data_IF_901471132379
#
_entry.id   IF_901471132379
#
_cell.length_a   1.000
_cell.length_b   1.000
_cell.length_c   1.000
_cell.angle_alpha   90.00
_cell.angle_beta   90.00
_cell.angle_gamma   90.00
#
_symmetry.space_group_name_H-M   'P 1'
#
loop_
_entity.id
_entity.type
_entity.pdbx_description
1 polymer ?
#
# COMPACT_ATOMS: atom_id res chain seq x y z
N UNK A 1 -4.82 -17.16 -24.39
CA UNK A 1 -5.37 -18.36 -23.26
C UNK A 1 -5.71 -17.13 -21.69
N UNK A 2 -7.29 -16.84 -21.54
CA UNK A 2 -7.71 -16.26 -20.58
C UNK A 2 -7.26 -17.37 -19.08
N UNK A 3 -6.29 -16.63 -18.15
CA UNK A 3 -6.14 -17.31 -16.76
C UNK A 3 -7.36 -16.27 -16.18
N UNK A 4 -7.98 -17.20 -16.21
CA UNK A 4 -9.62 -16.94 -15.55
C UNK A 4 -9.53 -17.26 -14.07
N UNK A 5 -8.77 -18.30 -13.16
CA UNK A 5 -8.31 -18.85 -12.17
C UNK A 5 -7.60 -17.61 -11.63
N UNK A 6 -6.39 -17.11 -12.04
CA UNK A 6 -5.25 -16.24 -11.97
C UNK A 6 -6.35 -14.82 -11.76
N UNK A 7 -6.68 -14.19 -11.83
CA UNK A 7 -7.80 -13.16 -12.23
C UNK A 7 -8.59 -13.41 -11.47
N UNK A 8 -9.54 -14.13 -10.86
CA UNK A 8 -10.49 -14.29 -9.69
C UNK A 8 -9.44 -14.39 -8.28
N UNK A 9 -8.70 -15.45 -8.26
CA UNK A 9 -7.43 -14.84 -7.48
C UNK A 9 -6.64 -13.90 -6.87
N UNK A 10 -6.22 -12.97 -8.15
CA UNK A 10 -6.09 -11.57 -7.68
C UNK A 10 -7.10 -10.67 -7.15
N UNK A 11 -8.32 -10.64 -7.99
CA UNK A 11 -8.92 -9.98 -7.48
C UNK A 11 -9.77 -10.04 -6.06
N UNK A 12 -10.13 -11.42 -6.01
CA UNK A 12 -10.47 -11.99 -4.34
C UNK A 12 -9.40 -11.12 -3.62
N UNK A 13 -7.77 -11.26 -3.39
CA UNK A 13 -6.74 -10.79 -2.58
C UNK A 13 -6.93 -9.59 -2.41
N UNK A 14 -7.63 -8.61 -3.89
CA UNK A 14 -7.46 -7.43 -3.68
C UNK A 14 -9.10 -6.74 -2.65
N UNK A 15 -10.17 -7.39 -3.12
CA UNK A 15 -11.16 -7.66 -2.14
C UNK A 15 -10.99 -7.64 -0.91
N UNK A 16 -10.24 -8.15 -0.47
CA UNK A 16 -10.35 -8.49 0.77
C UNK A 16 -9.39 -7.54 1.54
N UNK A 17 -8.23 -6.67 0.75
CA UNK A 17 -7.73 -5.37 1.21
C UNK A 17 -9.47 -3.88 1.08
N UNK A 18 -10.16 -4.19 0.05
CA UNK A 18 -10.90 -3.33 0.02
C UNK A 18 -11.98 -3.53 0.87
N UNK A 19 -12.69 -4.48 1.23
CA UNK A 19 -13.00 -5.04 2.29
C UNK A 19 -13.12 -4.26 3.66
N UNK A 20 -11.41 -4.55 3.95
CA UNK A 20 -10.79 -4.25 5.42
C UNK A 20 -10.99 -2.55 5.52
N UNK A 21 -10.83 -2.30 4.61
CA UNK A 21 -10.70 -0.40 4.57
C UNK A 21 -12.01 0.00 4.62
N UNK A 22 -13.20 -0.64 3.83
CA UNK A 22 -15.00 -0.15 3.54
C UNK A 22 -15.27 -0.44 4.69
N UNK A 23 -15.42 -1.49 5.67
CA UNK A 23 -16.02 -1.92 6.46
C UNK A 23 -15.98 -1.05 7.43
N UNK A 24 -16.65 -0.19 8.61
CA UNK A 24 -16.25 0.95 9.60
C UNK A 24 -14.93 0.17 10.75
N UNK A 25 -16.18 -1.38 11.01
CA UNK A 25 -15.23 -1.62 12.05
C UNK A 25 -13.69 -2.34 11.58
N UNK A 26 -13.97 -2.68 10.38
CA UNK A 26 -12.66 -3.83 10.24
C UNK A 26 -11.42 -2.44 9.83
N UNK A 27 -11.77 -1.45 9.24
CA UNK A 27 -11.43 0.19 9.06
C UNK A 27 -10.67 0.69 10.64
N UNK A 28 -11.60 1.28 11.53
CA UNK A 28 -11.02 1.00 12.20
C UNK A 28 -9.89 0.54 13.99
N UNK A 29 -9.99 -0.80 13.56
CA UNK A 29 -9.41 -1.90 13.96
C UNK A 29 -7.86 -1.70 13.35
N UNK A 30 -8.03 -1.72 12.11
CA UNK A 30 -6.72 -1.76 10.91
C UNK A 30 -5.86 -0.37 11.26
N UNK A 31 -6.37 0.71 11.03
CA UNK A 31 -6.18 2.21 11.52
C UNK A 31 -5.12 2.08 13.25
N UNK A 32 -6.21 1.45 13.99
CA UNK A 32 -5.51 1.04 15.60
C UNK A 32 -4.17 0.41 15.48
N UNK A 33 -4.47 -0.43 14.77
CA UNK A 33 -3.38 -1.56 14.95
C UNK A 33 -1.89 -0.78 14.02
N UNK A 34 -2.35 -0.30 13.22
CA UNK A 34 -1.27 0.82 11.94
C UNK A 34 -0.83 1.66 12.39
N UNK A 35 -1.36 2.81 13.40
CA UNK A 35 -0.92 3.88 14.60
C UNK A 35 -0.26 3.03 15.36
N UNK A 36 -0.27 2.05 16.47
CA UNK A 36 0.14 1.38 17.30
C UNK A 36 1.75 0.84 16.74
N UNK A 37 1.62 0.85 15.65
CA UNK A 37 3.32 0.54 14.84
C UNK A 37 3.07 0.82 13.14
N UNK A 38 3.21 2.15 13.06
CA UNK A 38 3.23 2.48 11.57
C UNK A 38 4.79 2.12 10.59
N UNK A 39 5.51 2.27 11.38
CA UNK A 39 6.83 1.51 10.34
C UNK A 39 6.24 0.14 10.07
N UNK A 40 5.75 -0.98 10.93
CA UNK A 40 5.47 -2.18 10.38
C UNK A 40 4.12 -2.39 9.82
N UNK A 41 3.44 -1.26 9.77
CA UNK A 41 2.11 -1.45 9.50
C UNK A 41 2.14 -0.76 7.56
N UNK A 42 3.29 0.11 7.51
CA UNK A 42 3.47 0.73 6.28
C UNK A 42 4.44 -0.80 5.74
N UNK A 43 5.11 -1.45 6.17
CA UNK A 43 5.67 -2.06 5.79
C UNK A 43 5.16 -3.01 4.97
N UNK A 44 4.28 -4.21 5.79
CA UNK A 44 3.16 -4.76 5.16
C UNK A 44 2.46 -4.41 4.51
N UNK A 45 1.76 -3.08 4.38
CA UNK A 45 0.71 -2.50 3.39
C UNK A 45 2.04 -2.25 1.84
N UNK A 46 2.77 -1.61 2.23
CA UNK A 46 3.51 -2.07 0.78
C UNK A 46 3.63 -2.98 0.22
N UNK A 47 4.58 -4.09 0.95
CA UNK A 47 5.28 -5.24 0.33
C UNK A 47 4.18 -5.99 -0.12
N UNK A 48 2.86 -5.87 0.01
CA UNK A 48 1.72 -6.78 -0.62
C UNK A 48 1.11 -6.03 -1.49
N UNK A 49 0.69 -4.60 -1.27
CA UNK A 49 0.08 -4.02 -2.07
C UNK A 49 0.92 -3.89 -3.54
N UNK A 50 1.73 -2.91 -3.39
CA UNK A 50 3.06 -2.80 -4.03
C UNK A 50 3.60 -4.32 -5.62
N UNK A 51 3.52 -5.14 -4.27
CA UNK A 51 3.74 -6.68 -4.85
C UNK A 51 2.35 -7.42 -5.93
N UNK A 52 1.50 -6.78 -5.30
CA UNK A 52 0.55 -7.39 -6.27
C UNK A 52 0.20 -6.25 -7.42
N UNK A 53 0.14 -5.43 -6.85
CA UNK A 53 0.81 -3.99 -8.28
C UNK A 53 1.57 -4.34 -9.44
N UNK A 54 3.02 -5.34 -8.95
CA UNK A 54 4.04 -5.95 -9.92
C UNK A 54 3.51 -7.02 -10.26
N UNK A 55 2.50 -7.96 -10.10
CA UNK A 55 1.66 -8.70 -10.59
C UNK A 55 1.14 -8.50 -11.74
N UNK A 56 0.05 -7.56 -11.19
CA UNK A 56 -0.75 -6.75 -12.23
C UNK A 56 -0.36 -6.48 -13.31
N UNK A 57 0.85 -5.51 -13.13
CA UNK A 57 1.55 -4.64 -14.15
C UNK A 57 2.32 -5.77 -15.17
N UNK A 58 2.68 -7.21 -14.58
CA UNK A 58 3.48 -8.20 -15.62
C UNK A 58 2.34 -8.71 -16.02
N UNK A 59 0.87 -8.80 -15.81
CA UNK A 59 -0.49 -9.66 -16.11
C UNK A 59 -0.45 -8.78 -17.69
N UNK A 60 -0.54 -7.32 -17.77
CA UNK A 60 -1.19 -6.56 -18.50
C UNK A 60 0.20 -6.80 -19.46
N UNK A 61 1.06 -6.28 -19.29
CA UNK A 61 2.61 -6.52 -20.41
C UNK A 61 2.45 -7.74 -21.13
N UNK A 62 2.72 -9.12 -20.56
CA UNK A 62 2.80 -10.32 -21.10
C UNK A 62 1.08 -11.37 -20.87
N UNK A 63 0.50 -10.58 -20.82
CA UNK A 63 -1.23 -11.86 -21.17
C UNK A 63 -1.06 -12.93 -20.13
N UNK A 64 -0.35 -13.47 -19.26
CA UNK A 64 -0.61 -13.91 -18.14
C UNK A 64 0.66 -13.55 -17.48
N UNK A 65 -0.45 -14.39 -16.03
CA UNK A 65 0.21 -14.46 -14.43
C UNK A 65 1.96 -15.07 -14.73
N UNK A 66 2.71 -13.79 -14.22
CA UNK A 66 4.20 -14.51 -13.99
C UNK A 66 4.84 -13.89 -12.95
N UNK A 67 5.22 -14.58 -12.08
CA UNK A 67 5.92 -14.02 -10.27
C UNK A 67 7.20 -13.32 -11.57
N UNK A 68 7.38 -12.12 -10.92
CA UNK A 68 8.80 -11.76 -11.18
C UNK A 68 9.74 -12.15 -10.52
N UNK A 69 10.59 -12.40 -11.49
CA UNK A 69 12.12 -12.79 -11.02
C UNK A 69 12.68 -11.76 -9.69
N UNK A 70 13.19 -12.73 -8.38
CA UNK A 70 12.94 -12.00 -7.39
C UNK A 70 11.69 -11.46 -6.50
N UNK A 71 11.02 -11.64 -6.75
CA UNK A 71 9.59 -11.28 -5.94
C UNK A 71 9.60 -11.01 -5.25
N UNK A 72 9.93 -11.64 -4.16
CA UNK A 72 10.30 -11.71 -2.07
C UNK A 72 11.23 -10.52 -2.08
N UNK A 73 12.33 -10.78 -2.74
CA UNK A 73 13.20 -9.51 -2.74
C UNK A 73 12.82 -8.14 -3.04
N UNK A 74 11.83 -8.24 -4.15
CA UNK A 74 11.13 -6.97 -4.21
C UNK A 74 10.16 -6.53 -3.59
N UNK A 75 9.00 -7.70 -2.93
CA UNK A 75 8.49 -7.08 -1.80
C UNK A 75 8.88 -6.58 -0.69
N UNK A 76 10.45 -6.69 -0.30
CA UNK A 76 11.31 -6.68 0.74
C UNK A 76 11.44 -5.04 0.25
N UNK A 77 11.60 -5.00 -0.29
CA UNK A 77 12.35 -3.61 -0.96
C UNK A 77 11.17 -2.82 -0.91
N UNK A 78 9.78 -3.57 -1.26
CA UNK A 78 8.69 -2.17 -1.52
C UNK A 78 7.96 -1.72 0.07
N UNK A 79 8.61 -3.29 0.82
CA UNK A 79 8.34 -2.84 2.38
C UNK A 79 9.15 -2.56 2.69
N UNK A 80 10.48 -1.91 2.77
CA UNK A 80 11.28 -0.58 3.30
C UNK A 80 11.02 0.68 2.51
N UNK A 81 10.46 0.84 1.31
CA UNK A 81 9.85 2.07 0.68
C UNK A 81 8.71 2.59 1.32
N UNK A 82 7.81 1.46 1.71
CA UNK A 82 6.26 1.40 2.40
C UNK A 82 6.82 2.28 4.34
N UNK A 83 7.57 1.93 4.81
CA UNK A 83 8.41 2.42 6.02
C UNK A 83 8.98 4.09 5.44
N UNK A 84 9.81 4.70 4.63
CA UNK A 84 9.81 5.51 4.45
C UNK A 84 9.17 6.18 4.07
N UNK A 85 8.12 5.93 3.24
CA UNK A 85 6.56 6.70 2.81
C UNK A 85 5.83 6.66 4.25
N UNK A 86 5.74 6.00 5.14
CA UNK A 86 5.04 6.30 5.91
C UNK A 86 5.91 7.38 6.83
N UNK A 87 7.34 7.63 7.34
CA UNK A 87 7.51 8.96 7.52
C UNK A 87 7.22 10.54 7.36
N UNK A 88 7.60 9.69 5.63
CA UNK A 88 7.78 11.04 4.62
C UNK A 88 6.64 12.09 4.83
N UNK A 89 5.31 11.00 4.91
CA UNK A 89 3.92 11.63 4.86
C UNK A 89 3.48 12.29 6.28
N UNK A 90 4.03 11.45 7.61
CA UNK A 90 3.88 12.36 8.70
C UNK A 90 4.49 13.59 8.96
N UNK A 91 6.12 14.21 7.91
CA UNK A 91 7.13 14.88 8.25
C UNK A 91 6.06 15.81 7.55
N UNK A 92 5.85 15.37 5.96
CA UNK A 92 5.55 16.26 4.70
C UNK A 92 4.17 17.00 5.53
N UNK A 93 3.15 16.10 6.47
CA UNK A 93 1.97 16.72 6.61
C UNK A 93 1.82 18.06 8.16
N UNK A 94 2.59 17.45 8.78
CA UNK A 94 3.18 17.85 10.15
C UNK A 94 3.74 19.61 10.10
N UNK A 95 4.65 19.75 8.84
CA UNK A 95 5.35 20.73 8.16
C UNK A 95 4.75 21.84 7.59
N UNK A 96 3.42 20.89 6.23
CA UNK A 96 2.41 21.91 5.64
C UNK A 96 1.75 22.68 6.94
N UNK A 97 1.40 21.59 8.17
CA UNK A 97 0.42 22.01 8.85
C UNK A 97 1.15 23.28 9.53
N UNK A 98 2.16 23.15 10.00
CA UNK A 98 2.72 24.28 10.21
C UNK A 98 3.21 25.33 10.12
N UNK A 99 3.46 25.52 8.33
CA UNK A 99 3.78 26.03 7.63
C UNK A 99 2.61 27.27 7.40
N UNK A 100 1.63 26.96 7.56
CA UNK A 100 0.16 27.24 7.80
C UNK A 100 0.09 28.18 8.42
N UNK A 101 -0.01 27.56 9.94
CA UNK A 101 0.33 28.27 10.82
C UNK A 101 1.11 29.32 11.28
N UNK A 102 2.16 29.37 10.34
CA UNK A 102 3.05 30.54 10.34
C UNK A 102 2.66 31.38 9.38
N UNK A 103 2.05 31.47 8.71
CA UNK A 103 1.32 31.89 7.97
C UNK A 103 2.16 32.30 6.64
N UNK A 104 3.03 31.22 6.22
CA UNK A 104 3.84 30.67 5.23
C UNK A 104 3.12 30.26 3.60
N UNK A 105 2.13 29.67 4.32
CA UNK A 105 1.20 28.78 3.10
C UNK A 105 -0.52 29.71 2.98
N UNK A 106 -1.17 29.90 2.20
CA UNK A 106 -2.52 30.14 2.25
C UNK A 106 -3.33 29.32 2.77
N UNK A 107 -5.08 29.63 3.40
CA UNK A 107 -6.01 28.79 3.72
C UNK A 107 -5.80 27.98 5.55
N UNK A 108 -5.67 29.02 6.29
CA UNK A 108 -5.18 28.42 8.24
C UNK A 108 -6.73 27.55 7.79
#
# INVERSE_FOLDING_TARGET
MKNLKGDILWAGMLLIWILILVIPMLRTQFIQITDAHPYLGGFVKFAILASMGDMLGARILKGRWVFPTGFFFKAIVWGILGMMITLVFTVFMSGAAGAQAAGRLPFE
#
